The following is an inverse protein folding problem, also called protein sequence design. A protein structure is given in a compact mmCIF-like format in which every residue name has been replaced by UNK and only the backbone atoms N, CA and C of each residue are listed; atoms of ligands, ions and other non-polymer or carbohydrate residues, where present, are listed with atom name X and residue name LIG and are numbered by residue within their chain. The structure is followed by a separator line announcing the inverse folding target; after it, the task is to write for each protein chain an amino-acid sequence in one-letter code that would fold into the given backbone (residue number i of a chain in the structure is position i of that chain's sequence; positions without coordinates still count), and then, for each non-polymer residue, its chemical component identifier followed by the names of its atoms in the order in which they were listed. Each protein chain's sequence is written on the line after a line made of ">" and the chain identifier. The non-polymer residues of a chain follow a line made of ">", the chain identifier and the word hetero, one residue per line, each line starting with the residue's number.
data_IF_585143186774
#
_entry.id   IF_585143186774
#
_cell.length_a   1.000
_cell.length_b   1.000
_cell.length_c   1.000
_cell.angle_alpha   90.00
_cell.angle_beta   90.00
_cell.angle_gamma   90.00
#
_symmetry.space_group_name_H-M   'P 1'
#
loop_
_entity.id
_entity.type
_entity.pdbx_description
1 polymer ?
#
# COMPACT_ATOMS: atom_id res chain seq x y z
N UNK A 1 -4.75 -14.69 -2.69
CA UNK A 1 -5.89 -13.44 -3.03
C UNK A 1 -6.19 -12.71 -1.39
N UNK A 2 -7.27 -11.80 -0.98
CA UNK A 2 -7.18 -11.65 0.04
C UNK A 2 -8.00 -9.79 -0.52
N UNK A 3 -8.35 -9.64 1.31
CA UNK A 3 -8.44 -8.02 1.57
C UNK A 3 -7.64 -7.55 2.43
N UNK A 4 -7.44 -6.07 2.17
CA UNK A 4 -6.68 -5.44 3.27
C UNK A 4 -7.61 -4.43 3.78
N UNK A 5 -7.44 -4.03 4.90
CA UNK A 5 -8.17 -3.50 5.98
C UNK A 5 -7.06 -2.09 6.92
N UNK A 6 -8.02 -1.46 7.12
CA UNK A 6 -7.09 -0.36 7.99
C UNK A 6 -8.19 0.50 9.57
N UNK A 7 -8.00 -0.08 10.61
CA UNK A 7 -8.91 0.04 11.49
C UNK A 7 -10.55 -0.48 11.29
N UNK A 8 -10.24 -1.40 10.52
CA UNK A 8 -11.49 -2.56 10.22
C UNK A 8 -12.31 -1.78 9.03
N UNK A 9 -11.99 -0.43 8.64
CA UNK A 9 -12.10 0.21 7.17
C UNK A 9 -11.51 -0.46 5.97
N UNK A 10 -11.83 -0.85 4.45
CA UNK A 10 -11.77 -1.60 3.51
C UNK A 10 -10.59 0.08 3.40
N UNK A 11 -9.20 -0.40 2.66
CA UNK A 11 -8.03 0.47 1.83
C UNK A 11 -8.87 0.91 0.44
N UNK A 12 -8.28 2.78 0.34
CA UNK A 12 -8.72 2.69 -1.15
C UNK A 12 -7.77 1.83 -2.16
N UNK A 13 -9.23 2.18 -3.18
CA UNK A 13 -8.38 1.17 -4.69
C UNK A 13 -6.99 2.29 -4.79
N UNK A 14 -6.53 1.42 -5.27
CA UNK A 14 -5.35 2.29 -6.04
C UNK A 14 -4.05 1.22 -4.99
N UNK A 15 -4.51 1.01 -3.90
CA UNK A 15 -3.00 0.72 -3.45
C UNK A 15 -2.47 -0.44 -3.65
N UNK A 16 -0.95 -0.53 -3.22
CA UNK A 16 -0.20 -1.37 -3.32
C UNK A 16 0.19 -2.71 -2.55
N UNK A 17 0.24 -3.46 -2.64
CA UNK A 17 0.92 -4.83 -1.65
C UNK A 17 1.92 -5.36 -2.58
N UNK A 18 2.66 -6.17 -1.59
CA UNK A 18 3.89 -6.14 -1.85
C UNK A 18 4.07 -7.44 -0.95
N UNK A 19 4.64 -8.53 -1.07
CA UNK A 19 5.03 -9.50 -0.48
C UNK A 19 6.48 -10.11 -0.46
N UNK A 20 7.17 -9.84 0.16
CA UNK A 20 8.56 -9.89 -0.02
C UNK A 20 9.22 -11.16 0.78
N UNK A 21 9.80 -12.10 0.45
CA UNK A 21 10.34 -13.67 1.02
C UNK A 21 11.97 -12.66 1.42
N UNK A 22 12.37 -13.82 2.43
CA UNK A 22 13.96 -13.40 2.79
C UNK A 22 14.84 -14.28 1.70
N UNK A 23 14.49 -15.20 1.08
CA UNK A 23 15.12 -15.48 -0.29
C UNK A 23 15.11 -14.64 -1.26
N UNK A 24 14.24 -13.32 -1.17
CA UNK A 24 14.22 -11.94 -2.49
C UNK A 24 13.06 -12.29 -3.77
N UNK A 25 12.40 -13.87 -3.46
CA UNK A 25 11.30 -13.61 -4.06
C UNK A 25 10.26 -12.72 -3.88
N UNK A 26 9.17 -12.22 -4.85
CA UNK A 26 8.72 -11.06 -4.59
C UNK A 26 7.17 -10.93 -5.16
N UNK A 27 6.22 -10.71 -4.89
CA UNK A 27 4.83 -11.05 -5.62
C UNK A 27 4.27 -9.57 -4.83
N UNK A 28 3.56 -8.95 -5.73
CA UNK A 28 2.24 -7.81 -5.78
C UNK A 28 1.17 -7.87 -6.30
N UNK A 29 0.19 -7.01 -5.70
CA UNK A 29 -1.40 -6.94 -6.03
C UNK A 29 -1.55 -5.51 -5.66
N UNK A 30 -2.89 -5.18 -6.98
CA UNK A 30 -3.08 -3.80 -6.58
C UNK A 30 -4.56 -4.07 -6.12
N UNK A 31 -4.76 -3.36 -5.17
CA UNK A 31 -5.97 -3.08 -4.34
C UNK A 31 -7.36 -2.38 -5.26
N UNK A 32 -8.32 -3.24 -5.55
CA UNK A 32 -9.51 -2.98 -5.83
C UNK A 32 -10.82 -3.08 -5.04
N UNK A 33 -11.63 -2.51 -4.85
CA UNK A 33 -12.83 -2.30 -3.70
C UNK A 33 -12.47 -3.48 -2.17
N UNK A 34 -11.15 -2.75 -1.89
CA UNK A 34 -10.52 -3.55 -1.01
C UNK A 34 -9.83 -4.69 -1.30
N UNK A 35 -9.74 -5.37 -1.99
CA UNK A 35 -9.65 -6.99 -2.60
C UNK A 35 -8.05 -6.59 -3.62
N UNK A 36 -7.39 -7.84 -3.19
CA UNK A 36 -5.97 -7.88 -3.90
C UNK A 36 -6.07 -9.44 -4.61
N UNK A 37 -5.30 -9.53 -5.50
CA UNK A 37 -4.55 -10.60 -5.88
C UNK A 37 -3.41 -10.71 -6.24
N UNK A 38 -2.62 -11.52 -5.48
CA UNK A 38 -1.69 -11.43 -5.78
C UNK A 38 -0.76 -12.06 -7.10
N UNK A 39 0.25 -11.41 -8.06
CA UNK A 39 0.91 -11.97 -8.74
C UNK A 39 2.33 -12.02 -8.36
N UNK A 40 3.26 -12.73 -9.11
CA UNK A 40 4.89 -12.99 -8.48
C UNK A 40 5.29 -11.96 -9.85
N UNK A 41 6.65 -11.37 -9.44
CA UNK A 41 7.10 -10.45 -10.33
C UNK A 41 8.23 -11.45 -11.33
N UNK A 42 8.17 -12.36 -10.97
CA UNK A 42 9.02 -13.41 -12.31
C UNK A 42 8.39 -13.73 -13.46
N UNK A 43 8.60 -14.49 -14.43
CA UNK A 43 8.31 -14.98 -15.81
C UNK A 43 7.16 -15.34 -15.26
N UNK A 44 7.01 -15.95 -14.94
CA UNK A 44 5.81 -16.87 -14.24
C UNK A 44 5.03 -15.81 -13.08
N UNK A 45 3.83 -15.23 -13.37
CA UNK A 45 3.45 -14.61 -12.61
C UNK A 45 2.35 -14.78 -11.78
N UNK A 46 2.13 -16.20 -11.79
CA UNK A 46 1.05 -16.70 -11.42
C UNK A 46 1.67 -17.82 -10.59
N UNK A 47 3.05 -18.05 -10.19
CA UNK A 47 4.34 -19.13 -9.91
C UNK A 47 4.83 -18.04 -8.57
N UNK A 48 3.98 -18.19 -7.42
CA UNK A 48 4.23 -17.49 -6.67
C UNK A 48 4.93 -18.59 -5.44
N UNK A 49 6.29 -18.51 -4.93
CA UNK A 49 7.11 -19.98 -4.09
C UNK A 49 6.29 -19.80 -2.75
N UNK A 50 6.23 -21.08 -2.15
CA UNK A 50 5.69 -21.45 -0.99
C UNK A 50 6.61 -20.86 0.12
N UNK A 51 6.06 -20.45 1.34
CA UNK A 51 7.17 -19.41 2.32
C UNK A 51 6.76 -18.58 3.08
N UNK A 52 7.73 -17.99 4.09
CA UNK A 52 7.27 -16.66 5.09
C UNK A 52 7.19 -15.24 4.07
N UNK A 53 6.41 -14.34 3.73
CA UNK A 53 6.73 -13.33 3.31
C UNK A 53 6.61 -12.05 4.22
N UNK A 54 7.09 -10.97 3.86
CA UNK A 54 6.99 -9.98 4.89
C UNK A 54 6.28 -9.35 4.04
N UNK A 55 5.09 -8.32 4.44
CA UNK A 55 4.16 -7.49 3.89
C UNK A 55 4.07 -6.22 4.02
N UNK A 56 3.99 -5.29 2.88
CA UNK A 56 3.89 -3.68 2.36
C UNK A 56 2.91 -3.35 2.00
N UNK A 57 2.03 -2.31 2.33
CA UNK A 57 1.19 -1.71 1.91
C UNK A 57 1.46 -0.25 1.76
N UNK A 58 1.61 -0.28 0.25
CA UNK A 58 1.84 1.35 -0.10
C UNK A 58 0.44 2.30 -0.28
N UNK A 59 0.68 3.40 -0.09
CA UNK A 59 -1.17 4.02 -0.97
C UNK A 59 -0.96 4.09 -2.36
N UNK A 60 -2.12 4.72 -2.55
CA UNK A 60 -2.05 4.19 -4.40
C UNK A 60 -0.93 5.64 -5.00
N UNK A 61 -0.29 5.45 -5.89
CA UNK A 61 0.34 6.42 -6.90
C UNK A 61 -0.39 7.47 -7.15
N UNK A 62 -1.01 8.24 -6.08
CA UNK A 62 -1.04 9.78 -6.57
C UNK A 62 0.49 10.08 -6.67
N UNK A 63 0.93 10.68 -8.20
CA UNK A 63 1.30 11.21 -8.06
C UNK A 63 1.82 12.06 -7.50
N UNK A 64 2.93 12.15 -6.50
CA UNK A 64 3.71 12.59 -5.44
C UNK A 64 4.57 14.11 -5.97
N UNK A 65 4.04 14.58 -6.90
CA UNK A 65 3.98 15.97 -7.48
C UNK A 65 2.66 16.76 -7.19
N UNK A 66 2.84 17.22 -6.08
CA UNK A 66 1.92 18.41 -6.07
C UNK A 66 2.03 19.29 -7.13
N UNK A 67 0.80 19.90 -7.74
CA UNK A 67 1.08 20.31 -9.11
C UNK A 67 1.91 21.90 -8.36
N UNK A 68 1.95 22.56 -9.59
CA UNK A 68 2.91 23.54 -9.47
C UNK A 68 1.89 24.61 -8.86
N UNK A 69 1.17 24.30 -9.18
CA UNK A 69 -0.29 25.38 -8.79
C UNK A 69 -0.88 25.42 -7.33
N UNK A 70 -0.44 23.90 -6.64
CA UNK A 70 -0.64 23.75 -5.52
C UNK A 70 0.07 23.95 -4.42
N UNK A 71 1.17 23.78 -5.10
CA UNK A 71 2.36 24.31 -4.34
C UNK A 71 2.43 26.01 -3.85
N UNK A 72 2.21 26.51 -5.20
CA UNK A 72 1.91 27.88 -5.07
C UNK A 72 1.07 28.55 -4.15
N UNK A 73 -0.39 27.79 -4.40
CA UNK A 73 -1.43 28.05 -3.71
C UNK A 73 -0.74 28.26 -2.25
N UNK A 74 -0.31 27.13 -1.86
CA UNK A 74 0.12 26.79 -0.35
C UNK A 74 1.60 28.07 0.60
N UNK A 75 2.21 28.43 -0.61
CA UNK A 75 3.06 29.41 0.09
C UNK A 75 2.25 31.00 -0.12
N UNK A 76 1.43 31.34 -1.11
CA UNK A 76 0.56 32.26 -0.85
C UNK A 76 -0.30 32.63 0.29
N UNK A 77 -1.11 31.31 0.56
CA UNK A 77 -2.21 31.26 1.85
C UNK A 77 -1.24 31.38 3.16
N UNK A 78 -0.24 30.91 2.96
CA UNK A 78 0.66 31.30 4.24
C UNK A 78 1.28 32.50 4.52
N UNK A 79 1.34 33.32 3.35
CA UNK A 79 1.46 34.56 3.83
C UNK A 79 0.33 35.43 3.95
N UNK A 80 -0.59 35.44 4.05
CA UNK A 80 -2.20 36.12 4.36
C UNK A 80 -2.95 35.58 5.43
N UNK A 81 -2.44 34.82 6.56
CA UNK A 81 -2.85 34.51 7.59
C UNK A 81 -4.43 34.02 7.81
N UNK A 82 -5.15 33.78 6.85
CA UNK A 82 -6.19 33.35 6.51
C UNK A 82 -5.54 31.27 6.97
N UNK A 83 -5.90 31.01 7.44
CA UNK A 83 -5.63 29.18 7.14
C UNK A 83 -6.93 28.59 7.08
N UNK A 84 -7.16 28.12 5.86
CA UNK A 84 -7.90 26.98 5.34
C UNK A 84 -7.34 25.86 4.80
N UNK A 85 -6.63 24.98 5.21
CA UNK A 85 -5.30 24.38 4.62
C UNK A 85 -6.81 23.48 4.19
N UNK A 86 -6.89 23.00 3.03
CA UNK A 86 -7.96 22.19 1.90
C UNK A 86 -6.20 21.25 2.39
N UNK A 87 -6.07 19.79 3.86
CA UNK A 87 -5.19 19.44 3.48
C UNK A 87 -4.72 18.71 2.58
N UNK A 88 -3.49 18.28 2.09
CA UNK A 88 -3.42 16.74 1.42
C UNK A 88 -3.70 15.48 2.02
N UNK A 89 -4.84 15.22 1.21
CA UNK A 89 -5.40 13.92 1.73
C UNK A 89 -4.62 13.25 1.99
N UNK A 90 -4.64 12.97 4.05
CA UNK A 90 -4.01 12.01 4.13
C UNK A 90 -4.02 10.68 3.95
N UNK A 91 -2.86 10.37 3.03
CA UNK A 91 -2.48 8.56 2.26
C UNK A 91 -3.07 7.97 3.55
N UNK A 92 -4.03 7.65 3.75
CA UNK A 92 -5.11 6.73 4.64
C UNK A 92 -4.14 5.65 5.43
N UNK A 93 -2.84 5.36 4.63
CA UNK A 93 -2.16 4.00 5.19
C UNK A 93 -1.11 4.87 5.95
N UNK A 94 -0.78 4.41 7.09
CA UNK A 94 0.48 4.95 7.73
C UNK A 94 1.72 4.53 7.12
N UNK A 95 2.38 5.70 7.36
CA UNK A 95 3.86 5.06 6.72
C UNK A 95 4.80 4.22 7.17
N UNK A 96 4.51 3.34 8.09
CA UNK A 96 5.11 2.31 8.90
C UNK A 96 4.50 1.11 7.93
N UNK A 97 3.64 1.40 7.43
CA UNK A 97 3.09 0.16 6.37
C UNK A 97 3.85 0.12 5.42
N UNK A 98 4.25 1.32 4.88
CA UNK A 98 5.25 1.37 3.60
C UNK A 98 6.48 0.79 3.67
N UNK A 99 6.68 0.01 4.46
CA UNK A 99 8.29 -0.65 4.65
C UNK A 99 8.01 -2.28 4.67
N UNK A 100 9.05 -3.01 4.43
CA UNK A 100 8.58 -4.31 5.04
C UNK A 100 9.28 -4.72 6.58
N UNK A 101 10.27 -3.76 6.96
CA UNK A 101 10.97 -3.59 7.97
C UNK A 101 10.39 -2.83 9.30
N UNK A 102 8.96 -2.05 9.05
CA UNK A 102 8.22 -1.07 9.78
C UNK A 102 7.13 -1.52 9.88
N UNK A 103 6.56 -2.68 8.92
CA UNK A 103 5.40 -2.90 8.65
C UNK A 103 4.77 -3.53 10.26
N UNK A 104 5.36 -4.54 10.04
CA UNK A 104 5.77 -5.77 11.17
C UNK A 104 4.54 -7.10 10.55
N UNK A 105 4.05 -6.77 9.49
CA UNK A 105 3.57 -8.20 9.13
C UNK A 105 3.85 -8.60 7.85
N UNK A 106 3.16 -10.05 8.46
CA UNK A 106 4.01 -11.45 7.47
C UNK A 106 3.05 -12.54 7.83
N UNK A 107 2.75 -13.07 6.73
CA UNK A 107 1.98 -14.12 5.88
C UNK A 107 2.93 -15.41 5.56
N UNK A 108 2.43 -16.68 5.80
CA UNK A 108 2.92 -17.23 4.60
C UNK A 108 1.67 -17.93 3.99
N UNK A 109 2.28 -18.45 2.61
CA UNK A 109 2.09 -18.45 1.04
C UNK A 109 2.25 -20.51 1.44
N UNK A 110 1.00 -20.95 1.15
CA UNK A 110 1.07 -22.36 1.32
C UNK A 110 1.13 -23.28 -0.22
N UNK A 111 1.30 -24.52 -0.52
CA UNK A 111 0.72 -24.99 -1.77
C UNK A 111 -0.92 -24.47 -2.16
N UNK A 112 -1.08 -23.87 -3.22
CA UNK A 112 -2.34 -23.93 -3.18
C UNK A 112 -2.89 -22.86 -3.93
N UNK A 113 -4.35 -22.89 -3.32
CA UNK A 113 -5.31 -21.28 -2.75
C UNK A 113 -4.98 -21.00 -2.02
N UNK A 114 -4.55 -19.65 -2.04
CA UNK A 114 -3.93 -19.13 -0.18
C UNK A 114 -5.13 -17.60 -0.32
N UNK A 115 -6.11 -17.35 1.08
CA UNK A 115 -6.28 -16.30 1.54
C UNK A 115 -6.19 -15.74 2.44
N UNK A 116 -5.53 -14.14 2.31
CA UNK A 116 -4.85 -13.92 3.46
C UNK A 116 -5.47 -12.20 3.40
N UNK A 117 -5.85 -12.39 4.83
CA UNK A 117 -6.41 -10.88 4.73
C UNK A 117 -5.71 -9.83 5.42
N UNK A 118 -5.59 -8.80 4.98
CA UNK A 118 -4.23 -7.75 5.58
C UNK A 118 -4.98 -6.76 6.62
N UNK A 119 -4.62 -7.34 7.97
CA UNK A 119 -5.23 -6.25 9.23
C UNK A 119 -4.15 -5.21 9.51
N UNK A 120 -4.30 -3.85 9.06
CA UNK A 120 -3.80 -2.89 9.98
C UNK A 120 -4.32 -1.69 11.05
N UNK A 121 -3.62 -1.05 11.99
CA UNK A 121 -4.04 -0.84 12.65
C UNK A 121 -3.41 0.29 12.90
#
# INVERSE_FOLDING_TARGET
>A
SGTVKLGGQSVPDGCNVAFISDSGFTATGLVSGGSYTLHGTSKNADDIPVGEYRVMVTPPATTGQMSDAEYEKMMSESASGQATPSAPEKTPIPAKYNTTTTSGLKYEVKEGSNTIDIEMQ
#
